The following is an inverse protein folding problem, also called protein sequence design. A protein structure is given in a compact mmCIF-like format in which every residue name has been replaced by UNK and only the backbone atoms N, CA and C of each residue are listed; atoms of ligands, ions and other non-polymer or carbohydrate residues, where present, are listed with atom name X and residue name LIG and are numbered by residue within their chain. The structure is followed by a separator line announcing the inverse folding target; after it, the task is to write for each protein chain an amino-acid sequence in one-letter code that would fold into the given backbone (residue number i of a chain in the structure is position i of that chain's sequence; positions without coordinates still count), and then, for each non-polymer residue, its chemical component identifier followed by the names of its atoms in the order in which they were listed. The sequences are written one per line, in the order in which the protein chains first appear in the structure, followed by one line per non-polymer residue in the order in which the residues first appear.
data_IF_390172397859
#
_entry.id   IF_390172397859
#
_cell.length_a   1.000
_cell.length_b   1.000
_cell.length_c   1.000
_cell.angle_alpha   90.00
_cell.angle_beta   90.00
_cell.angle_gamma   90.00
#
_symmetry.space_group_name_H-M   'P 1'
#
loop_
_entity.id
_entity.type
_entity.pdbx_description
1 polymer ?
#
# COMPACT_ATOMS: atom_id res chain seq x y z
N UNK A 1 -0.40 51.52 42.70
CA UNK A 1 -0.51 52.07 41.09
C UNK A 1 -0.98 51.70 40.17
N UNK A 2 -2.68 51.50 39.74
CA UNK A 2 -3.39 52.64 38.38
C UNK A 2 -2.70 51.45 37.47
N UNK A 3 -3.95 50.61 37.21
CA UNK A 3 -5.16 51.13 35.87
C UNK A 3 -4.32 51.41 34.45
N UNK A 4 -4.91 49.89 33.92
CA UNK A 4 -5.51 50.33 32.65
C UNK A 4 -6.10 49.78 31.98
N UNK A 5 -7.53 49.22 31.73
CA UNK A 5 -8.52 48.68 30.80
C UNK A 5 -7.97 48.57 29.36
N UNK A 6 -8.08 46.62 29.11
CA UNK A 6 -9.30 46.64 28.58
C UNK A 6 -8.95 46.65 26.95
N UNK A 7 -9.33 45.54 26.34
CA UNK A 7 -9.84 45.29 24.86
C UNK A 7 -10.12 44.13 24.54
N UNK A 8 -11.70 43.42 24.72
CA UNK A 8 -12.06 42.35 24.18
C UNK A 8 -12.37 42.60 22.48
N UNK A 9 -12.23 42.02 21.48
CA UNK A 9 -12.61 41.71 20.39
C UNK A 9 -13.19 40.44 19.94
N UNK A 10 -14.22 40.07 20.61
CA UNK A 10 -14.89 39.10 19.85
C UNK A 10 -15.71 38.90 18.67
N UNK A 11 -15.04 38.79 17.47
CA UNK A 11 -15.53 38.48 16.43
C UNK A 11 -16.15 37.39 15.52
N UNK A 12 -17.46 36.95 16.45
CA UNK A 12 -18.32 36.31 15.91
C UNK A 12 -18.85 36.54 14.40
N UNK A 13 -17.78 36.08 13.35
CA UNK A 13 -18.75 36.16 12.19
C UNK A 13 -19.70 34.73 11.98
N UNK A 14 -20.75 34.92 11.53
CA UNK A 14 -22.02 33.89 11.19
C UNK A 14 -21.44 34.09 9.03
N UNK A 15 -21.26 33.02 8.97
CA UNK A 15 -21.76 32.61 7.39
C UNK A 15 -22.46 31.50 7.58
N UNK A 16 -23.30 30.89 7.33
CA UNK A 16 -24.22 30.38 6.53
C UNK A 16 -24.48 30.64 4.82
N UNK A 17 -24.34 29.30 4.33
CA UNK A 17 -23.85 29.27 3.04
C UNK A 17 -24.20 27.90 2.37
N UNK A 18 -24.24 26.88 2.10
CA UNK A 18 -24.57 25.88 1.42
C UNK A 18 -24.38 26.04 -0.25
N UNK A 19 -23.72 24.93 -0.81
CA UNK A 19 -23.65 24.87 -2.51
C UNK A 19 -22.86 26.29 -3.17
N UNK A 20 -21.95 25.77 -3.75
CA UNK A 20 -22.25 25.59 -5.47
C UNK A 20 -20.96 25.32 -6.14
N UNK A 21 -20.40 24.27 -6.68
CA UNK A 21 -19.42 24.12 -8.01
C UNK A 21 -17.89 24.60 -7.91
N UNK A 22 -16.89 23.86 -7.24
CA UNK A 22 -15.65 23.94 -7.26
C UNK A 22 -15.81 23.46 -8.76
N UNK A 23 -15.47 24.11 -9.99
CA UNK A 23 -14.78 23.22 -10.99
C UNK A 23 -13.62 22.30 -11.27
N UNK A 24 -13.82 21.24 -11.34
CA UNK A 24 -12.70 20.35 -11.96
C UNK A 24 -11.49 20.95 -12.40
N UNK A 25 -10.68 21.20 -11.80
CA UNK A 25 -9.38 21.92 -12.52
C UNK A 25 -8.61 20.78 -13.40
N UNK A 26 -8.69 20.75 -14.94
CA UNK A 26 -8.22 19.50 -15.30
C UNK A 26 -6.24 19.80 -15.19
N UNK A 27 -5.96 20.49 -14.70
CA UNK A 27 -4.73 20.80 -14.34
C UNK A 27 -3.80 20.49 -13.05
N UNK A 28 -4.40 19.52 -12.48
CA UNK A 28 -3.15 18.71 -11.35
C UNK A 28 -2.82 17.49 -12.35
N UNK A 29 -1.80 17.93 -13.53
CA UNK A 29 -0.71 17.33 -13.52
C UNK A 29 0.01 16.33 -12.32
N UNK A 30 -0.37 15.38 -11.65
CA UNK A 30 0.51 15.15 -10.60
C UNK A 30 1.44 14.87 -11.57
N UNK A 31 2.78 15.24 -11.38
CA UNK A 31 3.38 14.67 -11.82
C UNK A 31 4.19 13.45 -10.90
N UNK A 32 3.99 12.17 -11.61
CA UNK A 32 4.31 11.28 -10.67
C UNK A 32 5.49 11.03 -10.52
N UNK A 33 6.33 11.24 -9.41
CA UNK A 33 7.46 10.97 -9.05
C UNK A 33 7.56 9.77 -9.97
N UNK A 34 8.97 9.23 -9.90
CA UNK A 34 9.01 8.08 -10.84
C UNK A 34 9.24 7.10 -9.15
N UNK A 35 8.25 5.66 -9.64
CA UNK A 35 7.75 4.75 -8.48
C UNK A 35 9.08 4.32 -8.52
N UNK A 36 10.61 4.31 -7.65
CA UNK A 36 11.41 3.60 -7.55
C UNK A 36 11.11 2.26 -7.83
N UNK A 37 11.62 1.16 -8.71
CA UNK A 37 11.86 0.02 -8.88
C UNK A 37 12.26 -0.62 -7.31
N UNK A 38 10.96 -1.30 -6.52
CA UNK A 38 11.43 -2.57 -6.11
C UNK A 38 11.71 -3.53 -5.74
N UNK A 39 13.11 -3.44 -5.30
CA UNK A 39 14.21 -4.76 -5.38
C UNK A 39 14.13 -5.27 -3.88
N UNK A 40 14.01 -6.53 -4.17
CA UNK A 40 13.93 -7.64 -3.28
C UNK A 40 15.81 -7.68 -2.96
N UNK A 41 16.15 -8.28 -1.76
CA UNK A 41 17.23 -9.11 -1.90
C UNK A 41 17.25 -10.42 -2.38
N UNK A 42 18.36 -10.89 -2.71
CA UNK A 42 18.17 -12.65 -3.19
C UNK A 42 18.50 -13.33 -1.88
N UNK A 43 19.43 -12.96 -0.83
CA UNK A 43 19.52 -13.97 0.43
C UNK A 43 18.62 -13.82 1.60
N UNK A 44 17.74 -12.78 1.55
CA UNK A 44 16.62 -12.83 2.83
C UNK A 44 15.19 -12.86 2.49
N UNK A 45 15.02 -12.41 0.87
CA UNK A 45 13.89 -12.03 0.15
C UNK A 45 12.99 -10.86 0.73
N UNK A 46 14.15 -9.78 1.62
CA UNK A 46 13.12 -8.59 2.01
C UNK A 46 13.43 -7.39 1.00
N UNK A 47 12.68 -6.36 1.19
CA UNK A 47 13.41 -5.30 0.07
C UNK A 47 14.67 -4.84 0.59
N UNK A 48 15.68 -4.76 -0.71
CA UNK A 48 16.69 -4.49 -0.54
C UNK A 48 17.24 -2.98 -0.12
N UNK A 49 17.95 -2.86 1.08
CA UNK A 49 18.65 -1.92 1.87
C UNK A 49 17.32 -1.64 3.03
N UNK A 50 16.05 -2.15 3.32
CA UNK A 50 15.05 -2.15 4.52
C UNK A 50 16.22 -2.18 5.85
N UNK A 51 15.55 -2.01 6.65
CA UNK A 51 16.11 -2.40 8.27
C UNK A 51 15.63 -3.70 8.24
N UNK A 52 14.71 -4.26 7.58
CA UNK A 52 14.30 -6.23 7.27
C UNK A 52 15.46 -6.62 7.00
N UNK A 53 16.04 -5.78 6.01
CA UNK A 53 16.78 -6.55 4.88
C UNK A 53 18.30 -7.15 5.54
N UNK A 54 18.33 -8.92 5.49
CA UNK A 54 19.13 -9.77 6.15
C UNK A 54 19.44 -9.40 7.55
N UNK A 55 18.20 -8.71 7.88
CA UNK A 55 18.29 -8.48 10.02
C UNK A 55 18.69 -9.98 10.61
N UNK A 56 19.20 -9.76 11.63
CA UNK A 56 19.93 -11.12 12.75
C UNK A 56 18.50 -11.02 13.05
N UNK A 57 18.74 -12.53 12.88
CA UNK A 57 17.66 -13.10 14.24
C UNK A 57 16.28 -13.29 13.57
N UNK A 58 16.24 -12.75 12.66
CA UNK A 58 14.76 -13.51 11.09
C UNK A 58 14.69 -14.52 11.16
N UNK A 59 13.04 -15.17 11.49
CA UNK A 59 12.70 -16.40 11.35
C UNK A 59 12.73 -16.47 9.64
N UNK A 60 13.80 -17.99 9.29
CA UNK A 60 13.46 -18.63 8.13
C UNK A 60 12.59 -19.58 8.16
N UNK A 61 11.87 -19.07 6.35
CA UNK A 61 10.79 -19.54 5.79
C UNK A 61 11.24 -20.87 5.30
N UNK A 62 10.66 -21.97 5.43
CA UNK A 62 11.11 -23.42 4.61
C UNK A 62 11.36 -23.20 3.63
N UNK A 63 11.19 -22.42 2.40
CA UNK A 63 11.53 -21.89 0.63
C UNK A 63 12.86 -21.08 0.89
N UNK A 64 13.39 -20.75 2.08
CA UNK A 64 15.11 -20.24 2.53
C UNK A 64 14.67 -18.50 2.40
N UNK A 65 13.90 -18.13 2.67
CA UNK A 65 13.81 -16.32 2.27
C UNK A 65 13.72 -15.96 4.27
N UNK A 66 13.61 -15.25 4.59
CA UNK A 66 13.02 -14.55 5.77
C UNK A 66 11.22 -14.86 5.84
N UNK A 67 10.83 -15.24 7.03
CA UNK A 67 9.59 -15.42 7.31
C UNK A 67 8.77 -14.07 6.74
N UNK A 68 7.98 -14.67 6.70
CA UNK A 68 6.67 -13.24 5.90
C UNK A 68 7.47 -11.83 5.44
N UNK A 69 8.89 -12.48 4.58
CA UNK A 69 9.18 -11.82 3.56
C UNK A 69 8.18 -11.77 2.29
N UNK A 70 8.25 -10.67 1.48
CA UNK A 70 7.79 -10.56 -0.22
C UNK A 70 8.32 -11.65 -0.63
N UNK A 71 9.26 -12.42 -0.86
CA UNK A 71 9.64 -13.64 -1.30
C UNK A 71 9.25 -14.97 -0.84
N UNK A 72 8.76 -15.00 0.29
CA UNK A 72 8.61 -15.81 1.02
C UNK A 72 7.70 -16.84 0.66
N UNK A 73 7.82 -18.08 0.34
CA UNK A 73 7.01 -19.12 -0.68
C UNK A 73 6.61 -18.48 -2.03
N UNK A 74 6.92 -17.20 -2.47
CA UNK A 74 6.26 -16.46 -3.99
C UNK A 74 7.18 -17.18 -4.76
N UNK A 75 8.71 -16.43 -4.45
CA UNK A 75 9.44 -16.76 -5.58
C UNK A 75 10.82 -17.73 -4.90
N UNK A 76 11.56 -18.25 -6.28
CA UNK A 76 12.72 -19.28 -6.18
C UNK A 76 13.57 -18.21 -5.84
N UNK A 77 14.77 -18.93 -5.26
CA UNK A 77 16.07 -18.16 -4.67
C UNK A 77 16.80 -18.29 -6.10
N UNK A 78 17.03 -17.09 -7.17
CA UNK A 78 17.87 -16.50 -8.13
C UNK A 78 18.91 -16.41 -6.93
N UNK A 79 20.14 -16.44 -7.89
CA UNK A 79 21.93 -16.16 -7.18
C UNK A 79 21.88 -14.33 -7.29
N UNK A 80 20.34 -13.85 -8.07
CA UNK A 80 20.58 -12.28 -8.14
C UNK A 80 19.23 -11.25 -7.32
N UNK A 81 19.61 -10.34 -7.09
CA UNK A 81 18.05 -9.21 -6.69
C UNK A 81 17.14 -9.45 -7.59
N UNK A 82 15.84 -9.18 -7.09
CA UNK A 82 14.65 -9.77 -7.88
C UNK A 82 14.07 -8.06 -7.75
N UNK A 83 13.71 -7.67 -9.01
CA UNK A 83 13.59 -6.15 -8.94
C UNK A 83 11.69 -6.68 -9.16
N UNK A 84 10.30 -6.05 -8.80
CA UNK A 84 9.59 -6.27 -9.22
C UNK A 84 8.80 -5.39 -9.89
N UNK A 85 7.46 -5.64 -10.81
CA UNK A 85 7.09 -4.76 -11.59
C UNK A 85 6.36 -4.34 -11.08
N UNK A 86 6.31 -3.25 -10.91
CA UNK A 86 5.43 -1.89 -10.48
C UNK A 86 3.98 -1.51 -10.83
N UNK A 87 3.84 -2.42 -12.72
CA UNK A 87 2.49 -2.24 -13.03
C UNK A 87 1.53 -3.59 -12.07
N UNK A 88 2.02 -4.91 -12.31
CA UNK A 88 1.60 -5.78 -11.15
C UNK A 88 2.14 -6.70 -9.93
N UNK A 89 3.32 -6.28 -9.43
CA UNK A 89 3.74 -6.49 -8.10
C UNK A 89 4.56 -8.29 -8.15
N UNK A 90 4.76 -8.77 -9.56
CA UNK A 90 5.53 -10.01 -9.91
C UNK A 90 6.97 -9.75 -10.44
N UNK A 91 8.06 -10.87 -10.28
CA UNK A 91 8.97 -10.69 -10.76
C UNK A 91 9.40 -9.94 -11.80
N UNK A 92 9.78 -9.41 -12.22
CA UNK A 92 10.21 -8.37 -13.94
C UNK A 92 10.54 -9.71 -14.66
N UNK A 93 10.12 -9.72 -15.93
CA UNK A 93 10.29 -10.74 -16.63
C UNK A 93 10.23 -12.25 -16.33
N UNK A 94 9.59 -12.35 -14.91
CA UNK A 94 8.66 -13.64 -15.05
C UNK A 94 7.74 -13.85 -15.70
N UNK A 95 7.35 -15.46 -16.01
CA UNK A 95 6.39 -15.89 -17.10
C UNK A 95 4.95 -15.24 -16.00
N UNK A 96 4.86 -14.87 -14.99
CA UNK A 96 3.58 -14.63 -14.19
C UNK A 96 3.32 -13.05 -14.13
N UNK A 97 4.67 -12.52 -15.02
CA UNK A 97 4.69 -10.87 -14.93
C UNK A 97 3.95 -10.27 -16.06
N UNK A 98 2.74 -9.42 -15.39
CA UNK A 98 1.55 -9.04 -16.26
C UNK A 98 0.47 -10.09 -17.37
N UNK A 99 0.62 -10.96 -16.66
CA UNK A 99 -0.12 -12.63 -16.78
C UNK A 99 -1.74 -11.86 -16.91
N UNK A 100 -2.63 -12.30 -18.27
CA UNK A 100 -3.82 -11.79 -18.28
C UNK A 100 -4.59 -12.51 -17.16
N UNK A 101 -5.91 -12.10 -17.53
CA UNK A 101 -6.58 -12.58 -16.10
C UNK A 101 -6.55 -12.91 -14.57
N UNK A 102 -5.31 -12.56 -14.19
CA UNK A 102 -4.72 -12.69 -12.99
C UNK A 102 -5.74 -12.17 -12.06
N UNK A 103 -5.93 -12.44 -10.74
CA UNK A 103 -6.86 -11.49 -10.03
C UNK A 103 -5.91 -10.31 -9.26
N UNK A 104 -6.89 -9.16 -9.58
CA UNK A 104 -5.93 -7.84 -8.67
C UNK A 104 -6.88 -7.58 -7.46
N UNK A 105 -5.67 -7.31 -6.51
CA UNK A 105 -5.93 -6.82 -4.76
C UNK A 105 -6.59 -5.44 -5.25
N UNK A 106 -8.34 -5.57 -4.30
CA UNK A 106 -8.80 -4.56 -4.60
C UNK A 106 -8.05 -3.33 -3.53
N UNK A 107 -7.14 -3.79 -2.79
CA UNK A 107 -6.20 -2.77 -1.74
C UNK A 107 -5.27 -1.67 -2.53
N UNK A 108 -4.13 -2.86 -3.15
CA UNK A 108 -3.29 -2.34 -3.87
C UNK A 108 -3.10 -2.23 -5.29
N UNK A 109 -4.25 -2.88 -6.02
CA UNK A 109 -4.35 -2.75 -7.35
C UNK A 109 -3.20 -3.62 -8.12
N UNK A 110 -2.41 -4.60 -7.55
CA UNK A 110 -1.26 -5.22 -7.61
C UNK A 110 -1.84 -6.90 -7.47
N UNK A 111 -1.67 -7.83 -8.45
CA UNK A 111 -2.07 -9.26 -8.89
C UNK A 111 -1.85 -9.90 -7.61
N UNK A 112 -3.22 -10.61 -6.71
CA UNK A 112 -3.00 -11.30 -5.49
C UNK A 112 -2.38 -12.40 -5.49
N UNK A 113 -1.53 -13.01 -4.05
CA UNK A 113 -0.74 -12.80 -4.27
C UNK A 113 1.27 -12.99 -4.74
N UNK A 114 1.05 -11.78 -5.82
CA UNK A 114 2.36 -11.65 -6.31
C UNK A 114 3.27 -10.99 -4.47
N UNK A 115 4.60 -11.34 -5.14
CA UNK A 115 5.46 -10.38 -4.07
C UNK A 115 5.42 -8.90 -3.87
N UNK A 116 4.45 -8.53 -4.55
CA UNK A 116 4.49 -6.81 -4.09
C UNK A 116 3.13 -6.37 -3.56
N UNK A 117 2.41 -7.64 -3.60
CA UNK A 117 1.20 -7.71 -3.12
C UNK A 117 1.30 -7.62 -1.45
N UNK A 118 0.64 -6.60 -0.86
CA UNK A 118 0.87 -6.73 0.45
C UNK A 118 -0.77 -6.84 1.19
N UNK A 119 -1.20 -7.96 0.69
CA UNK A 119 -2.15 -8.09 1.43
C UNK A 119 -1.86 -8.44 3.13
N UNK A 120 -2.20 -7.60 4.27
CA UNK A 120 -1.74 -8.06 5.05
C UNK A 120 -3.11 -8.75 5.45
N UNK A 121 -2.82 -10.03 6.39
CA UNK A 121 -4.08 -10.73 6.36
C UNK A 121 -4.60 -11.19 7.23
N UNK A 122 -4.78 -9.76 8.08
CA UNK A 122 -6.00 -9.31 8.68
C UNK A 122 -6.76 -8.27 8.24
N UNK A 123 -6.75 -8.28 6.30
CA UNK A 123 -8.33 -7.42 6.32
C UNK A 123 -8.73 -8.34 4.86
N UNK A 124 -8.80 -9.60 4.82
CA UNK A 124 -9.86 -10.11 4.02
C UNK A 124 -11.18 -9.85 4.92
N UNK A 125 -11.85 -8.57 4.77
CA UNK A 125 -13.14 -8.61 5.22
C UNK A 125 -13.83 -9.29 4.22
N UNK A 126 -14.57 -10.53 4.74
CA UNK A 126 -15.19 -11.38 4.43
C UNK A 126 -16.55 -10.45 3.87
N UNK A 127 -17.10 -9.81 2.92
CA UNK A 127 -18.03 -9.26 2.55
C UNK A 127 -18.76 -10.26 2.27
N UNK A 128 -19.45 -10.88 3.41
CA UNK A 128 -20.09 -11.68 3.64
C UNK A 128 -21.50 -11.23 3.42
N UNK A 129 -22.16 -10.70 1.86
CA UNK A 129 -23.52 -10.18 1.37
C UNK A 129 -24.29 -11.14 2.27
N UNK A 130 -25.02 -11.26 3.19
CA UNK A 130 -26.11 -11.76 3.57
C UNK A 130 -27.33 -11.04 4.49
N UNK A 131 -27.69 -10.36 3.84
CA UNK A 131 -28.95 -9.23 4.34
C UNK A 131 -30.01 -10.28 4.38
N UNK A 132 -30.83 -10.95 5.76
CA UNK A 132 -31.92 -11.43 5.80
C UNK A 132 -32.78 -10.59 7.28
N UNK A 133 -33.66 -9.61 7.08
CA UNK A 133 -34.25 -9.38 8.49
C UNK A 133 -35.15 -10.58 8.37
N UNK A 134 -35.11 -10.76 9.98
CA UNK A 134 -36.30 -11.91 9.97
C UNK A 134 -37.02 -11.15 10.37
N UNK A 135 -38.35 -10.90 9.63
CA UNK A 135 -39.44 -10.58 10.64
C UNK A 135 -40.48 -11.73 10.37
N UNK A 136 -41.02 -12.19 12.09
CA UNK A 136 -42.29 -12.37 12.32
C UNK A 136 -42.21 -12.31 14.09
#
# INVERSE_FOLDING_TARGET
MKSLFALIAVTTLLATGCGESTTIDPSSTATAAPVEAVVLCKDCGQVKGSEACCAEGAEMCDCGFHHGSPACCKLEKSGEDITLCTKCGQAEGSEKCCAEGADLCPLCGLQVGSPGCVVEESKLVKIEDESYPEDE
#
